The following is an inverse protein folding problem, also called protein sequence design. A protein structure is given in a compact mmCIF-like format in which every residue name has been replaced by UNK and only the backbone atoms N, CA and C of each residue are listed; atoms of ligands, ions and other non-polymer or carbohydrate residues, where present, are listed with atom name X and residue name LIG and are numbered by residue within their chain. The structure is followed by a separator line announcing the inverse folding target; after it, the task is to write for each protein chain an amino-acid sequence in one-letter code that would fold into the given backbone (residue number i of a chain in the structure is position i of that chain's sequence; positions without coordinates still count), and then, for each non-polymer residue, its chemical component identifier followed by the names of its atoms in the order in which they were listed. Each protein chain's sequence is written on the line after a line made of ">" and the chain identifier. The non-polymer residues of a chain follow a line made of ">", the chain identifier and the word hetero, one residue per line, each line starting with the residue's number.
data_IF_065277981205
#
_entry.id   IF_065277981205
#
_cell.length_a   1.000
_cell.length_b   1.000
_cell.length_c   1.000
_cell.angle_alpha   90.00
_cell.angle_beta   90.00
_cell.angle_gamma   90.00
#
_symmetry.space_group_name_H-M   'P 1'
#
loop_
_entity.id
_entity.type
_entity.pdbx_description
1 polymer ?
#
# COMPACT_ATOMS: atom_id res chain seq x y z
N UNK A 1 6.47 -13.58 -8.99
CA UNK A 1 7.06 -12.64 -10.31
C UNK A 1 7.89 -11.61 -10.27
N UNK A 2 8.97 -11.37 -10.97
CA UNK A 2 9.87 -10.04 -10.50
C UNK A 2 9.18 -8.79 -11.47
N UNK A 3 8.69 -7.93 -11.05
CA UNK A 3 8.48 -6.60 -11.36
C UNK A 3 8.74 -6.22 -12.68
N UNK A 4 7.45 -5.73 -13.55
CA UNK A 4 8.19 -5.71 -14.93
C UNK A 4 8.86 -4.96 -15.53
N UNK A 5 9.69 -4.65 -16.11
CA UNK A 5 10.97 -3.66 -16.63
C UNK A 5 10.51 -2.59 -17.04
N UNK A 6 8.95 -2.63 -17.63
CA UNK A 6 8.61 -0.98 -17.94
C UNK A 6 7.97 -0.39 -16.82
N UNK A 7 8.03 -0.74 -15.76
CA UNK A 7 7.57 -0.39 -14.72
C UNK A 7 9.45 0.33 -13.76
N UNK A 8 10.31 -0.02 -14.07
CA UNK A 8 11.51 -0.19 -13.95
C UNK A 8 12.05 0.89 -15.03
N UNK A 9 11.87 1.10 -15.99
CA UNK A 9 12.29 2.44 -16.95
C UNK A 9 11.47 3.65 -16.50
N UNK A 10 10.10 3.57 -16.08
CA UNK A 10 9.00 4.96 -16.23
C UNK A 10 9.39 6.01 -14.80
N UNK A 11 10.60 5.05 -13.88
CA UNK A 11 11.40 5.67 -12.31
C UNK A 11 12.23 6.11 -12.74
N UNK A 12 12.75 6.12 -13.66
CA UNK A 12 14.21 7.02 -14.71
C UNK A 12 13.81 8.06 -14.74
N UNK A 13 12.53 8.62 -15.94
CA UNK A 13 12.18 9.24 -16.79
C UNK A 13 11.95 10.97 -16.27
N UNK A 14 11.97 10.93 -14.71
CA UNK A 14 11.38 12.52 -14.45
C UNK A 14 12.54 13.35 -13.67
N UNK A 15 14.10 13.02 -13.68
CA UNK A 15 14.87 14.16 -12.99
C UNK A 15 16.61 14.37 -13.67
N UNK A 16 16.29 15.58 -13.66
CA UNK A 16 17.23 16.25 -15.30
C UNK A 16 18.59 16.31 -13.93
N UNK A 17 19.76 14.67 -13.59
CA UNK A 17 20.76 15.09 -13.03
C UNK A 17 20.87 13.42 -12.92
N UNK A 18 22.40 13.11 -12.23
CA UNK A 18 22.28 11.76 -12.25
C UNK A 18 21.72 10.98 -11.01
N UNK A 19 20.70 10.84 -11.33
CA UNK A 19 19.30 10.08 -10.33
C UNK A 19 20.14 8.88 -9.61
N UNK A 20 21.23 8.73 -8.62
CA UNK A 20 21.47 7.62 -7.84
C UNK A 20 20.67 7.06 -7.63
N UNK A 21 20.33 5.73 -7.96
CA UNK A 21 18.84 5.26 -7.93
C UNK A 21 18.71 5.04 -6.17
N UNK A 22 17.57 5.94 -5.70
CA UNK A 22 17.00 6.07 -4.23
C UNK A 22 17.29 4.54 -3.97
N UNK A 23 18.20 3.84 -3.08
CA UNK A 23 18.12 2.63 -2.73
C UNK A 23 16.92 2.21 -2.23
N UNK A 24 16.29 1.31 -2.72
CA UNK A 24 15.15 0.22 -2.95
C UNK A 24 14.81 0.25 -1.11
N UNK A 25 13.88 0.76 -0.53
CA UNK A 25 13.32 1.33 0.53
C UNK A 25 13.32 -0.23 1.59
N UNK A 26 13.10 -1.26 0.90
CA UNK A 26 12.91 -2.67 1.24
C UNK A 26 14.11 -3.35 0.14
N UNK A 27 15.05 -3.96 1.07
CA UNK A 27 15.92 -4.86 -0.03
C UNK A 27 15.29 -5.95 -0.54
N UNK A 28 15.25 -5.61 -1.98
CA UNK A 28 14.96 -6.83 -3.00
C UNK A 28 14.80 -7.75 -2.68
N UNK A 29 13.57 -8.98 -2.61
CA UNK A 29 13.54 -10.31 -2.88
C UNK A 29 13.52 -10.62 -1.14
N UNK A 30 13.38 -10.13 -0.01
CA UNK A 30 13.05 -10.53 1.05
C UNK A 30 11.42 -10.53 2.01
N UNK A 31 10.94 -11.17 1.31
CA UNK A 31 8.99 -11.38 1.90
C UNK A 31 9.42 -11.07 3.45
N UNK A 32 8.18 -9.70 3.81
CA UNK A 32 7.81 -9.31 4.54
C UNK A 32 7.02 -10.61 5.40
N UNK A 33 8.14 -11.30 6.59
CA UNK A 33 7.39 -12.11 7.64
C UNK A 33 6.33 -11.85 8.60
N UNK A 34 5.00 -12.50 8.72
CA UNK A 34 4.45 -11.86 9.92
C UNK A 34 4.89 -11.61 11.07
N UNK A 35 4.33 -11.25 11.74
CA UNK A 35 4.76 -10.81 13.17
C UNK A 35 4.44 -11.95 14.11
N UNK A 36 5.40 -12.52 15.02
CA UNK A 36 4.98 -13.93 15.45
C UNK A 36 5.39 -13.26 16.84
N UNK A 37 6.08 -12.15 17.72
CA UNK A 37 5.77 -11.88 19.03
C UNK A 37 4.28 -11.45 19.41
N UNK A 38 4.06 -10.77 18.58
CA UNK A 38 2.22 -10.40 19.31
C UNK A 38 1.51 -9.87 17.95
N UNK A 39 1.40 -10.95 17.48
CA UNK A 39 0.50 -10.53 16.57
C UNK A 39 -1.28 -9.74 16.76
N UNK A 40 -1.53 -8.88 15.96
CA UNK A 40 -3.30 -8.55 15.87
C UNK A 40 -4.19 -9.57 15.05
N UNK A 41 -4.89 -9.76 15.27
CA UNK A 41 -6.38 -10.51 14.72
C UNK A 41 -6.87 -10.05 13.55
N UNK A 42 -6.88 -10.35 12.36
CA UNK A 42 -7.61 -9.44 11.30
C UNK A 42 -7.51 -10.45 10.24
N UNK A 43 -8.70 -11.04 9.69
CA UNK A 43 -8.87 -12.11 8.79
C UNK A 43 -10.07 -11.81 7.89
N UNK A 44 -10.34 -10.80 7.58
CA UNK A 44 -11.44 -10.11 6.65
C UNK A 44 -10.54 -9.99 4.90
N UNK A 45 -10.98 -10.76 4.49
CA UNK A 45 -10.73 -10.80 3.02
C UNK A 45 -10.56 -9.96 2.14
N UNK A 46 -9.89 -9.59 1.13
CA UNK A 46 -9.49 -8.18 0.38
C UNK A 46 -11.05 -8.08 -0.68
N UNK A 47 -11.52 -9.20 -0.88
CA UNK A 47 -13.09 -9.33 -1.76
C UNK A 47 -13.92 -8.56 -0.88
N UNK A 48 -13.85 -8.99 0.26
CA UNK A 48 -15.25 -8.24 1.28
C UNK A 48 -14.53 -6.84 1.42
N UNK A 49 -13.74 -6.54 1.83
CA UNK A 49 -12.70 -5.31 2.11
C UNK A 49 -13.32 -3.95 1.38
N UNK A 50 -12.27 -4.25 0.26
CA UNK A 50 -12.58 -3.46 -1.18
C UNK A 50 -14.13 -2.84 -1.65
N UNK A 51 -14.27 -1.19 -1.55
CA UNK A 51 -15.23 -0.74 -2.07
C UNK A 51 -15.66 -1.37 -3.48
N UNK A 52 -14.43 -1.80 -4.52
CA UNK A 52 -14.60 -1.66 -6.06
C UNK A 52 -15.34 -0.13 -6.54
N UNK A 53 -15.07 0.45 -5.99
CA UNK A 53 -15.44 1.86 -6.39
C UNK A 53 -14.00 2.39 -7.87
N UNK A 54 -14.26 2.30 -8.52
CA UNK A 54 -12.92 3.15 -9.38
C UNK A 54 -12.83 4.45 -8.73
N UNK A 55 -11.06 4.39 -8.57
CA UNK A 55 -10.70 5.77 -8.05
C UNK A 55 -10.40 6.34 -9.47
N UNK A 56 -10.95 7.51 -9.77
CA UNK A 56 -10.60 8.63 -11.21
C UNK A 56 -9.47 9.16 -10.13
N UNK A 57 -8.66 10.02 -11.71
CA UNK A 57 -7.53 11.26 -11.40
C UNK A 57 -6.03 10.12 -11.56
N UNK A 58 -6.16 8.95 -11.51
CA UNK A 58 -4.99 8.93 -11.87
C UNK A 58 -4.39 8.88 -13.28
N UNK A 59 -3.53 8.71 -13.74
CA UNK A 59 -2.48 8.69 -14.80
C UNK A 59 -2.46 7.05 -14.95
N UNK A 60 -2.12 6.60 -15.78
CA UNK A 60 -1.98 5.18 -16.26
C UNK A 60 -1.15 4.49 -15.43
N UNK A 61 0.24 5.15 -15.46
CA UNK A 61 0.98 4.35 -14.99
C UNK A 61 0.59 4.07 -12.98
N UNK A 62 0.07 5.12 -12.67
CA UNK A 62 -0.29 5.04 -10.96
C UNK A 62 -1.57 4.28 -11.16
N UNK A 63 -2.64 3.82 -12.03
CA UNK A 63 -3.68 2.72 -12.07
C UNK A 63 -3.28 1.34 -12.31
N UNK A 64 -2.13 1.59 -13.28
CA UNK A 64 -1.58 -0.01 -13.46
C UNK A 64 -1.01 -0.60 -12.15
N UNK A 65 -0.56 0.14 -11.32
CA UNK A 65 0.60 0.24 -9.95
C UNK A 65 -0.82 -0.36 -8.90
N UNK A 66 -1.64 0.73 -8.46
CA UNK A 66 -3.31 -0.28 -7.71
C UNK A 66 -3.50 -1.07 -7.98
N UNK A 67 -3.39 -1.80 -9.36
CA UNK A 67 -4.46 -2.69 -9.93
C UNK A 67 -3.63 -3.75 -9.53
N UNK A 68 -2.02 -3.63 -9.45
CA UNK A 68 -1.24 -4.50 -9.48
C UNK A 68 -0.70 -5.04 -7.43
N UNK A 69 -1.08 -4.05 -6.84
CA UNK A 69 -1.30 -3.82 -5.55
C UNK A 69 -2.74 -4.73 -4.77
N UNK A 70 -4.16 -4.55 -5.71
CA UNK A 70 -5.32 -4.95 -5.46
C UNK A 70 -5.39 -6.78 -5.84
N UNK A 71 -4.70 -6.82 -6.40
CA UNK A 71 -4.01 -8.43 -7.30
C UNK A 71 -3.37 -8.99 -6.44
N UNK A 72 -2.32 -8.15 -5.56
CA UNK A 72 -1.38 -8.93 -4.42
C UNK A 72 -2.14 -8.95 -2.82
N UNK A 73 -3.05 -8.18 -3.11
CA UNK A 73 -3.90 -8.32 -1.63
C UNK A 73 -4.99 -9.37 -1.69
N UNK A 74 -5.43 -9.31 -3.04
CA UNK A 74 -6.44 -10.67 -3.43
C UNK A 74 -5.86 -11.86 -3.53
N UNK A 75 -4.69 -12.48 -3.83
CA UNK A 75 -3.71 -13.52 -3.47
C UNK A 75 -2.90 -13.56 -2.28
N UNK A 76 -3.13 -12.66 -1.39
CA UNK A 76 -2.89 -12.86 0.16
C UNK A 76 -0.86 -12.63 0.12
N UNK A 77 -0.70 -12.05 -1.07
CA UNK A 77 0.89 -11.48 -0.64
C UNK A 77 1.02 -9.75 -0.82
N UNK A 78 0.58 -9.80 0.72
CA UNK A 78 1.31 -8.71 1.48
C UNK A 78 1.71 -8.09 1.67
N UNK A 79 2.97 -9.30 0.92
CA UNK A 79 4.09 -8.31 0.93
C UNK A 79 4.66 -7.35 0.00
N UNK A 80 3.95 -7.96 -0.96
CA UNK A 80 4.50 -7.96 -2.43
C UNK A 80 3.57 -6.21 -2.58
N UNK A 81 2.46 -6.17 -1.39
CA UNK A 81 1.01 -4.73 -2.12
C UNK A 81 2.23 -3.92 -1.27
N UNK A 82 2.62 -4.38 0.06
CA UNK A 82 3.41 -3.35 1.05
C UNK A 82 4.26 -2.03 0.04
N UNK A 83 5.23 -3.61 -0.69
CA UNK A 83 6.43 -2.62 -1.30
C UNK A 83 5.83 -1.48 -2.45
N UNK A 84 5.08 -2.27 -3.30
CA UNK A 84 4.39 -1.33 -4.42
C UNK A 84 3.74 -0.10 -3.67
N UNK A 85 2.76 -0.40 -2.34
CA UNK A 85 2.41 1.05 -2.13
C UNK A 85 3.58 1.72 -1.74
N UNK A 86 4.30 1.45 -1.12
CA UNK A 86 5.44 2.17 -0.59
C UNK A 86 6.23 3.22 -1.73
N UNK A 87 6.55 2.67 -3.19
CA UNK A 87 7.56 2.72 -4.41
C UNK A 87 6.30 3.77 -4.02
N UNK A 88 5.22 3.95 -4.79
CA UNK A 88 4.01 4.77 -5.16
C UNK A 88 4.21 5.51 -4.18
N UNK A 89 4.41 5.53 -2.94
CA UNK A 89 4.53 6.88 -2.37
C UNK A 89 5.71 7.51 -2.24
N UNK A 90 6.90 7.01 -2.45
CA UNK A 90 8.16 7.23 -2.84
C UNK A 90 8.53 8.25 -4.09
N UNK A 91 7.71 8.10 -4.99
CA UNK A 91 8.36 8.14 -6.24
C UNK A 91 7.04 9.30 -6.83
N UNK A 92 5.94 9.20 -6.41
CA UNK A 92 4.89 10.05 -7.44
C UNK A 92 4.70 11.56 -6.68
N UNK A 93 5.25 11.48 -5.64
CA UNK A 93 4.62 13.00 -4.60
C UNK A 93 3.19 12.98 -4.66
N UNK A 94 2.51 12.30 -4.87
CA UNK A 94 0.75 12.08 -4.79
C UNK A 94 0.06 11.75 -3.63
N UNK A 95 -0.07 13.59 -3.34
CA UNK A 95 -0.46 14.03 -2.52
C UNK A 95 -2.03 13.35 -2.55
N UNK A 96 -2.80 13.47 -4.09
CA UNK A 96 -4.22 12.87 -4.19
C UNK A 96 -4.79 11.82 -3.94
N UNK A 97 -3.45 10.57 -3.85
CA UNK A 97 -4.41 9.30 -3.82
C UNK A 97 -3.80 9.09 -2.11
N UNK A 98 -2.86 10.06 -1.16
CA UNK A 98 -2.43 9.52 0.21
C UNK A 98 -2.86 8.31 0.45
N UNK A 99 -4.28 9.03 0.92
CA UNK A 99 -5.51 8.13 1.73
C UNK A 99 -5.58 7.02 1.78
N UNK A 100 -5.70 6.36 0.26
CA UNK A 100 -5.94 5.45 -0.46
C UNK A 100 -4.79 4.48 -0.24
N UNK A 101 -3.42 4.62 -0.74
CA UNK A 101 -2.12 4.32 -0.29
C UNK A 101 -2.15 3.73 1.60
N UNK A 102 -2.37 5.09 2.42
CA UNK A 102 -1.98 3.94 3.52
C UNK A 102 -3.07 3.38 4.16
N UNK A 103 -4.47 3.39 3.66
CA UNK A 103 -5.68 2.50 3.95
C UNK A 103 -5.35 1.20 3.03
N UNK A 104 -4.84 1.03 2.13
CA UNK A 104 -4.10 -0.36 1.94
C UNK A 104 -3.03 -0.73 2.74
N UNK A 105 -2.25 -0.03 3.13
CA UNK A 105 -1.27 -0.34 3.42
C UNK A 105 -1.47 -0.85 5.05
N UNK A 106 -2.46 0.24 5.69
CA UNK A 106 -3.14 -0.54 7.22
C UNK A 106 -3.46 -1.83 6.73
N UNK A 107 -4.58 -2.19 5.88
CA UNK A 107 -5.07 -3.50 5.64
C UNK A 107 -3.76 -4.31 5.85
N UNK A 108 -2.68 -4.68 4.71
CA UNK A 108 -1.68 -5.57 4.21
C UNK A 108 -1.27 -5.56 5.84
N UNK A 109 -0.67 -5.09 6.21
CA UNK A 109 -0.09 -4.53 7.97
C UNK A 109 -0.88 -5.28 9.19
N UNK A 110 -2.13 -5.32 8.52
CA UNK A 110 -2.80 -5.88 9.84
C UNK A 110 -3.18 -7.37 9.44
N UNK A 111 -2.97 -8.05 8.14
CA UNK A 111 -2.78 -9.24 7.61
C UNK A 111 -1.69 -9.86 8.59
N UNK A 112 -0.59 -8.96 8.14
CA UNK A 112 0.75 -9.68 8.59
C UNK A 112 0.39 -9.48 10.07
N UNK A 113 0.14 -9.05 10.68
CA UNK A 113 -0.17 -8.97 12.45
C UNK A 113 0.65 -7.82 13.26
N UNK A 114 1.19 -6.40 12.39
CA UNK A 114 1.37 -5.77 12.71
C UNK A 114 0.25 -4.58 13.26
N UNK A 115 0.29 -3.80 14.33
CA UNK A 115 -0.98 -3.46 14.83
C UNK A 115 -0.62 -2.01 14.57
N UNK A 116 0.95 -1.94 14.96
CA UNK A 116 2.10 -0.52 15.15
C UNK A 116 2.11 0.53 14.01
N UNK A 117 1.73 -0.90 12.92
CA UNK A 117 2.08 -0.01 11.73
C UNK A 117 0.69 0.25 11.29
N UNK A 118 -0.60 -0.53 11.57
CA UNK A 118 -1.63 -0.15 11.30
C UNK A 118 -2.32 1.22 11.88
N UNK A 119 -1.55 1.53 13.28
CA UNK A 119 -1.55 2.87 13.51
C UNK A 119 -0.82 4.00 13.25
N UNK A 120 0.37 3.81 12.67
CA UNK A 120 1.03 4.62 11.92
C UNK A 120 -0.15 5.02 10.49
N UNK A 121 -0.01 3.76 9.86
CA UNK A 121 -1.08 4.14 8.75
C UNK A 121 -2.41 5.31 8.80
N UNK A 122 -3.28 4.91 10.21
CA UNK A 122 -3.94 5.63 10.30
C UNK A 122 -3.99 7.06 10.20
N UNK A 123 -2.62 7.33 11.29
CA UNK A 123 -2.17 8.81 11.53
C UNK A 123 -1.66 9.55 10.38
N UNK A 124 -1.33 8.96 9.32
CA UNK A 124 -0.75 9.00 7.75
C UNK A 124 -2.02 9.77 6.92
N UNK A 125 -3.15 8.76 7.25
CA UNK A 125 -4.71 8.98 6.95
C UNK A 125 -5.00 10.37 7.21
N UNK A 126 -5.04 10.83 8.46
CA UNK A 126 -5.34 12.64 8.91
C UNK A 126 -4.62 13.23 8.48
N UNK A 127 -3.00 12.91 8.72
CA UNK A 127 -2.36 13.81 8.23
C UNK A 127 -2.08 14.45 6.61
N UNK A 128 -2.72 13.79 5.83
CA UNK A 128 -3.07 13.70 4.69
C UNK A 128 -4.25 14.76 4.20
N UNK A 129 -5.53 14.74 5.56
CA UNK A 129 -6.92 15.39 5.30
C UNK A 129 -7.68 15.13 4.12
N UNK A 130 -7.59 13.81 3.67
CA UNK A 130 -7.93 13.00 2.69
C UNK A 130 -8.82 11.79 3.20
N UNK A 131 -10.10 11.85 2.53
CA UNK A 131 -10.89 10.48 2.58
C UNK A 131 -10.70 9.33 1.79
N UNK A 132 -10.14 8.29 2.43
CA UNK A 132 -10.03 7.09 1.84
C UNK A 132 -11.05 6.38 0.71
N UNK A 133 -11.27 5.88 0.02
CA UNK A 133 -12.47 5.31 -0.75
C UNK A 133 -12.14 4.00 -1.06
N UNK A 134 -11.41 3.52 -0.88
CA UNK A 134 -10.54 1.67 -1.99
C UNK A 134 -11.04 0.85 -0.59
N UNK A 135 -11.31 1.07 0.70
CA UNK A 135 -12.13 0.01 1.29
C UNK A 135 -13.26 0.77 2.12
N UNK A 136 -14.04 -0.68 2.41
CA UNK A 136 -15.73 -0.35 3.25
C UNK A 136 -15.25 0.12 4.69
N UNK A 137 -16.20 1.32 4.63
CA UNK A 137 -16.48 1.37 6.17
C UNK A 137 -16.62 0.62 7.16
N UNK A 138 -16.83 -0.56 7.43
CA UNK A 138 -16.96 -1.58 7.93
C UNK A 138 -15.67 -2.34 8.05
N UNK A 139 -14.75 -2.65 7.40
CA UNK A 139 -13.73 -3.16 7.77
C UNK A 139 -12.61 -1.77 8.21
N UNK A 140 -12.89 -0.22 7.25
CA UNK A 140 -11.90 0.51 8.40
C UNK A 140 -12.34 0.86 10.08
N UNK A 141 -13.34 0.53 9.91
CA UNK A 141 -13.62 0.06 11.77
C UNK A 141 -13.00 -1.36 12.30
N UNK A 142 -12.95 -2.22 11.55
CA UNK A 142 -12.22 -3.64 12.12
C UNK A 142 -10.40 -2.66 12.61
N UNK A 143 -9.80 -1.90 11.30
CA UNK A 143 -9.23 -1.74 11.30
C UNK A 143 -8.42 -0.64 12.54
N UNK A 144 -9.56 0.26 12.67
CA UNK A 144 -9.21 1.04 14.05
C UNK A 144 -9.12 0.46 15.55
N UNK A 145 -10.07 -0.46 15.46
CA UNK A 145 -10.27 -1.38 16.92
C UNK A 145 -8.57 -2.10 16.95
N UNK A 146 -7.77 -2.38 16.00
CA UNK A 146 -6.41 -3.07 16.24
C UNK A 146 -5.61 -2.32 15.93
N UNK A 147 -5.67 -1.09 15.65
CA UNK A 147 -4.91 -0.34 15.32
C UNK A 147 -4.46 -0.03 16.84
N UNK A 148 -2.59 0.63 17.09
CA UNK A 148 -2.16 0.99 18.51
C UNK A 148 -1.19 1.88 18.37
#
# INVERSE_FOLDING_TARGET
>A
MSVPDSFKAQINQGVPGNVKARPDPLPAGKKIAPNKKSPCEFDTPFEKAATKAPVGGRDSATAESFAEVEKSLAEGDWSTAIRILWYLKLNTYINEDSANVWAYVAFAFAHLGFSEHVGFAFKKMQEAGLAQTVLTPETMTELKKISK
#
